data_IF_370218401404
#
_entry.id   IF_370218401404
#
_cell.length_a   1.000
_cell.length_b   1.000
_cell.length_c   1.000
_cell.angle_alpha   90.00
_cell.angle_beta   90.00
_cell.angle_gamma   90.00
#
_symmetry.space_group_name_H-M   'P 1'
#
loop_
_entity.id
_entity.type
_entity.pdbx_description
1 polymer ?
#
# COMPACT_ATOMS: atom_id res chain seq x y z
N UNK A 1 -10.93 -17.42 8.78
CA UNK A 1 -10.71 -16.41 9.83
C UNK A 1 -9.58 -15.93 11.10
N UNK A 2 -8.30 -15.70 9.96
CA UNK A 2 -7.29 -15.27 10.36
C UNK A 2 -6.61 -13.89 9.26
N UNK A 3 -7.46 -13.70 8.11
CA UNK A 3 -6.67 -12.37 7.98
C UNK A 3 -6.72 -11.00 7.97
N UNK A 4 -7.91 -10.66 8.46
CA UNK A 4 -8.67 -9.38 9.13
C UNK A 4 -7.52 -9.04 10.49
N UNK A 5 -7.20 -10.25 11.23
CA UNK A 5 -6.32 -10.12 12.16
C UNK A 5 -5.05 -9.61 11.79
N UNK A 6 -4.25 -10.26 11.05
CA UNK A 6 -3.12 -10.65 10.28
C UNK A 6 -2.75 -8.88 9.38
N UNK A 7 -3.85 -8.54 8.74
CA UNK A 7 -4.04 -7.04 8.16
C UNK A 7 -3.50 -5.78 9.08
N UNK A 8 -4.39 -5.57 9.89
CA UNK A 8 -4.72 -4.95 10.91
C UNK A 8 -3.38 -5.02 12.39
N UNK A 9 -3.19 -6.28 12.70
CA UNK A 9 -1.23 -5.96 13.30
C UNK A 9 -0.45 -5.46 12.27
N UNK A 10 -0.29 -6.00 10.90
CA UNK A 10 0.61 -5.39 9.95
C UNK A 10 0.22 -3.63 10.27
N UNK A 11 -0.92 -3.23 10.41
CA UNK A 11 -1.34 -1.52 10.02
C UNK A 11 -0.77 -1.19 11.55
N UNK A 12 -0.93 -1.87 12.61
CA UNK A 12 -0.51 -1.50 14.16
C UNK A 12 1.18 -1.26 13.84
N UNK A 13 1.57 -2.41 12.71
CA UNK A 13 3.27 -2.45 13.20
C UNK A 13 4.57 -1.38 12.12
N UNK A 14 3.11 -0.90 11.17
CA UNK A 14 3.26 0.21 10.45
C UNK A 14 2.97 1.87 10.60
N UNK A 15 1.97 2.07 11.45
CA UNK A 15 1.91 2.87 12.16
C UNK A 15 2.65 3.74 12.86
N UNK A 16 3.48 2.40 13.49
CA UNK A 16 4.36 2.70 15.02
C UNK A 16 5.82 3.08 14.42
N UNK A 17 5.89 2.82 13.27
CA UNK A 17 7.20 2.93 12.22
C UNK A 17 7.65 4.90 12.66
N UNK A 18 8.84 4.54 12.85
CA UNK A 18 9.51 5.96 13.01
C UNK A 18 9.96 6.34 11.74
N UNK A 19 10.19 8.01 11.86
CA UNK A 19 10.67 9.19 10.37
C UNK A 19 12.46 8.74 9.92
N UNK A 20 12.95 7.34 10.75
CA UNK A 20 14.17 6.52 9.77
C UNK A 20 13.43 5.75 9.13
N UNK A 21 12.64 4.74 9.49
CA UNK A 21 11.87 3.88 8.48
C UNK A 21 10.99 4.29 7.36
N UNK A 22 9.76 5.49 7.79
CA UNK A 22 8.87 6.11 6.94
C UNK A 22 8.22 7.13 7.37
N UNK A 23 7.99 8.26 6.58
CA UNK A 23 7.76 9.31 6.87
C UNK A 23 6.30 8.91 8.16
N UNK A 24 5.93 9.35 9.04
CA UNK A 24 4.82 9.18 9.70
C UNK A 24 3.38 9.74 9.24
N UNK A 25 3.27 10.57 7.90
CA UNK A 25 2.42 10.94 7.30
C UNK A 25 2.19 9.94 6.45
N UNK A 26 3.02 8.96 5.82
CA UNK A 26 2.44 8.53 4.45
C UNK A 26 1.85 7.13 5.39
N UNK A 27 1.81 6.40 6.28
CA UNK A 27 1.15 5.29 6.93
C UNK A 27 -0.46 5.73 7.40
N UNK A 28 -0.28 6.66 8.12
CA UNK A 28 -1.54 8.00 8.45
C UNK A 28 -2.43 8.00 7.70
N UNK A 29 -2.00 8.44 6.51
CA UNK A 29 -2.99 9.19 5.34
C UNK A 29 -3.63 8.10 4.53
N UNK A 30 -3.09 6.97 4.29
CA UNK A 30 -3.10 5.46 4.05
C UNK A 30 -4.20 4.91 4.39
N UNK A 31 -3.97 4.79 5.64
CA UNK A 31 -5.14 4.21 6.74
C UNK A 31 -5.84 4.84 7.35
N UNK A 32 -6.38 6.15 6.90
CA UNK A 32 -7.29 6.90 6.75
C UNK A 32 -8.25 6.57 5.15
N UNK A 33 -8.35 5.57 4.27
CA UNK A 33 -8.68 5.29 3.36
C UNK A 33 -9.14 3.71 3.50
N UNK A 34 -10.99 3.33 3.43
CA UNK A 34 -11.03 2.46 4.07
C UNK A 34 -10.48 1.21 2.62
N UNK A 35 -10.12 1.24 1.80
CA UNK A 35 -9.72 0.65 0.15
C UNK A 35 -8.71 0.19 0.98
N UNK A 36 -7.86 1.15 1.36
CA UNK A 36 -6.38 1.05 1.69
C UNK A 36 -6.31 0.32 3.14
N UNK A 37 -6.65 0.81 3.66
CA UNK A 37 -6.85 -0.11 5.32
C UNK A 37 -6.98 -1.64 5.02
N UNK A 38 -8.02 -1.65 4.38
CA UNK A 38 -7.98 -3.29 3.74
C UNK A 38 -7.23 -4.29 3.51
N UNK A 39 -6.27 -3.63 3.08
CA UNK A 39 -5.00 -3.89 1.89
C UNK A 39 -3.34 -4.22 3.02
N UNK A 40 -2.41 -4.91 2.73
CA UNK A 40 -1.69 -5.47 3.72
C UNK A 40 -0.61 -4.44 3.17
N UNK A 41 -0.10 -3.63 4.61
CA UNK A 41 1.20 -2.53 3.96
C UNK A 41 2.37 -3.06 4.13
N UNK A 42 3.48 -2.68 3.04
CA UNK A 42 4.86 -2.86 3.66
C UNK A 42 5.16 -1.64 3.26
N UNK A 43 6.32 -1.70 4.60
CA UNK A 43 7.22 -0.57 4.46
C UNK A 43 8.83 -0.96 3.74
N UNK A 44 9.59 -0.20 2.85
CA UNK A 44 10.83 -0.54 2.48
C UNK A 44 11.51 0.38 2.58
N UNK A 45 12.49 0.93 2.82
CA UNK A 45 13.25 2.32 2.00
C UNK A 45 12.51 3.30 1.86
N UNK A 46 12.44 3.95 3.17
CA UNK A 46 11.30 4.99 3.10
C UNK A 46 10.11 5.18 2.62
N UNK A 47 9.70 3.91 1.78
CA UNK A 47 8.42 3.64 0.59
C UNK A 47 7.54 2.54 1.17
N UNK A 48 6.21 3.49 0.95
CA UNK A 48 4.85 2.58 1.13
C UNK A 48 4.16 1.99 0.22
N UNK A 49 4.00 0.75 0.08
CA UNK A 49 3.59 0.07 -0.61
C UNK A 49 2.39 -0.89 -0.09
N UNK A 50 1.58 -1.41 -0.98
CA UNK A 50 0.17 -2.32 -0.52
C UNK A 50 0.38 -3.47 -1.27
N UNK A 51 -0.41 -4.68 -0.85
CA UNK A 51 -0.35 -5.83 -1.46
C UNK A 51 -1.99 -6.48 -1.04
N UNK A 52 -2.52 -6.96 -2.00
CA UNK A 52 -3.95 -7.79 -2.15
C UNK A 52 -3.65 -9.03 -1.27
N UNK A 53 -2.34 -9.52 -0.95
CA UNK A 53 -2.10 -10.41 0.29
C UNK A 53 -0.97 -10.52 0.60
N UNK A 54 -1.48 -11.27 1.86
CA UNK A 54 -0.90 -10.74 3.02
C UNK A 54 0.74 -12.54 3.65
N UNK A 55 0.50 -13.64 2.06
CA UNK A 55 1.79 -14.20 2.14
C UNK A 55 2.64 -13.83 1.25
N UNK A 56 3.90 -13.90 1.21
CA UNK A 56 4.79 -14.10 0.33
C UNK A 56 4.71 -15.08 -0.39
N UNK A 57 5.14 -14.85 -2.04
CA UNK A 57 5.28 -13.49 -2.74
C UNK A 57 4.37 -12.79 -3.06
N UNK A 58 4.18 -11.49 -2.63
CA UNK A 58 3.31 -10.49 -2.06
C UNK A 58 2.84 -9.86 -3.66
N UNK A 59 2.06 -9.79 -4.27
CA UNK A 59 0.97 -9.07 -5.44
C UNK A 59 1.51 -6.98 -5.24
N UNK A 60 2.21 -6.46 -6.35
CA UNK A 60 2.84 -5.33 -5.77
C UNK A 60 2.32 -5.04 -7.93
N UNK A 61 0.68 -4.85 -7.29
CA UNK A 61 -0.44 -3.91 -8.18
C UNK A 61 -0.78 -2.90 -8.03
N UNK A 62 -0.82 -2.72 -6.67
CA UNK A 62 -1.01 -1.53 -6.27
C UNK A 62 -0.04 -0.61 -6.17
N UNK A 63 -0.60 0.58 -6.24
CA UNK A 63 0.44 1.80 -6.47
C UNK A 63 1.16 1.96 -5.11
N UNK A 64 2.41 2.16 -4.85
CA UNK A 64 3.24 2.42 -4.33
C UNK A 64 3.86 4.07 -3.94
N UNK A 65 3.89 4.42 -2.82
CA UNK A 65 4.58 5.81 -2.99
C UNK A 65 5.78 5.67 -2.05
N UNK A 66 6.40 6.55 -3.23
CA UNK A 66 8.14 6.82 -3.04
C UNK A 66 8.19 8.85 -2.52
N UNK A 67 8.64 9.08 -1.32
CA UNK A 67 9.15 9.86 -1.12
C UNK A 67 10.05 10.92 -1.69
N UNK A 68 9.48 12.65 -2.16
CA UNK A 68 10.99 13.32 -2.70
C UNK A 68 10.83 14.53 -1.71
N UNK A 69 11.59 14.88 -2.68
CA UNK A 69 12.21 16.41 -2.18
C UNK A 69 11.14 17.63 -1.99
N UNK A 70 10.48 17.74 -2.86
CA UNK A 70 9.24 18.53 -3.14
C UNK A 70 8.18 17.75 -3.05
N UNK A 71 7.46 16.55 -2.40
CA UNK A 71 6.41 16.20 -2.95
C UNK A 71 6.43 14.26 -2.81
N UNK A 72 6.14 13.63 -3.57
CA UNK A 72 5.44 12.16 -3.67
C UNK A 72 5.52 11.54 -5.35
N UNK A 73 6.15 10.74 -5.51
CA UNK A 73 5.65 9.83 -6.56
C UNK A 73 4.85 8.72 -6.38
N UNK A 74 3.95 8.28 -7.25
CA UNK A 74 3.15 6.90 -6.99
C UNK A 74 3.55 6.55 -8.29
N UNK A 75 3.79 5.09 -8.17
CA UNK A 75 4.21 4.03 -9.46
C UNK A 75 3.53 2.78 -9.13
N UNK A 76 3.59 2.02 -9.66
CA UNK A 76 3.00 0.55 -9.86
C UNK A 76 3.99 -0.19 -9.95
N UNK A 77 4.38 -1.09 -9.44
CA UNK A 77 5.76 -1.89 -9.34
C UNK A 77 5.42 -2.82 -10.68
N UNK A 78 4.52 -3.51 -10.70
CA UNK A 78 4.50 -4.65 -11.33
C UNK A 78 4.31 -4.74 -13.36
N UNK A 79 4.70 -3.27 -13.25
CA UNK A 79 4.35 -2.71 -14.60
C UNK A 79 4.91 -1.62 -15.35
N UNK A 80 5.96 -1.33 -13.34
CA UNK A 80 6.60 0.21 -13.75
C UNK A 80 6.12 1.06 -14.32
N UNK A 81 4.85 1.53 -14.15
CA UNK A 81 3.78 2.63 -14.42
C UNK A 81 4.19 4.22 -13.56
N UNK A 82 4.33 4.81 -13.98
CA UNK A 82 3.95 6.31 -13.17
C UNK A 82 2.41 6.22 -13.19
N UNK A 83 1.71 6.41 -11.87
CA UNK A 83 0.66 6.63 -11.81
C UNK A 83 0.78 8.58 -11.46
N UNK A 84 1.69 8.90 -10.91
CA UNK A 84 1.40 10.30 -11.05
C UNK A 84 2.46 10.93 -9.89
N UNK A 85 3.07 12.15 -9.64
CA UNK A 85 3.51 13.22 -8.90
C UNK A 85 2.96 14.16 -8.28
N UNK A 86 2.25 13.88 -7.22
CA UNK A 86 1.34 14.64 -6.00
C UNK A 86 2.46 15.19 -5.38
N UNK A 87 1.97 16.26 -5.22
CA UNK A 87 2.73 17.38 -3.98
C UNK A 87 2.52 17.17 -2.31
N UNK A 88 0.76 16.33 -2.19
CA UNK A 88 0.45 16.03 -1.29
C UNK A 88 0.71 14.84 -0.78
N UNK A 89 0.68 13.87 0.47
CA UNK A 89 0.35 12.74 0.73
C UNK A 89 -1.31 12.14 0.47
N UNK A 90 -1.93 12.97 0.72
CA UNK A 90 -3.40 12.77 0.76
C UNK A 90 -3.58 12.57 -0.99
N UNK A 91 -2.92 13.29 -2.00
CA UNK A 91 -3.49 13.58 -3.54
C UNK A 91 -2.51 11.84 -3.67
N UNK A 92 -0.78 11.75 -2.89
CA UNK A 92 -0.92 10.47 -3.54
C UNK A 92 -2.02 9.40 -2.77
N UNK A 93 -2.50 9.30 -1.82
CA UNK A 93 -3.64 8.21 -1.64
C UNK A 93 -4.60 8.04 -2.17
N UNK A 94 -5.31 8.97 -2.99
CA UNK A 94 -6.45 9.28 -3.57
C UNK A 94 -5.71 8.76 -4.85
N UNK A 95 -4.98 8.98 -5.65
CA UNK A 95 -4.23 8.53 -6.62
C UNK A 95 -4.17 6.78 -6.80
N UNK A 96 -3.57 6.26 -5.74
CA UNK A 96 -3.91 5.41 -5.50
C UNK A 96 -5.08 4.41 -5.43
N UNK A 97 -5.99 4.99 -4.44
CA UNK A 97 -7.95 4.68 -4.87
C UNK A 97 -8.22 4.48 -6.19
N UNK A 98 -8.01 5.41 -6.64
CA UNK A 98 -8.29 5.68 -7.97
C UNK A 98 -7.66 5.20 -8.73
N UNK A 99 -6.38 4.05 -8.93
CA UNK A 99 -6.10 3.24 -9.55
C UNK A 99 -5.72 1.60 -9.59
N UNK A 100 -6.75 1.40 -8.07
CA UNK A 100 -7.07 0.39 -7.65
C UNK A 100 -7.24 -0.99 -8.87
N UNK A 101 -6.80 -1.91 -8.97
CA UNK A 101 -6.89 -2.86 -9.81
C UNK A 101 -8.66 -2.88 -9.43
N UNK A 102 -9.39 -3.65 -10.57
CA UNK A 102 -10.42 -3.88 -10.56
C UNK A 102 -10.73 -4.95 -9.72
N UNK A 103 -11.71 -5.12 -8.75
CA UNK A 103 -12.41 -6.05 -7.89
C UNK A 103 -11.67 -6.06 -6.50
N UNK A 104 -10.29 -5.11 -6.34
CA UNK A 104 -9.86 -4.79 -5.31
C UNK A 104 -11.16 -4.77 -4.21
N UNK A 105 -10.73 -5.78 -3.36
CA UNK A 105 -11.16 -5.89 -1.73
C UNK A 105 -10.49 -6.43 -0.80
N UNK A 106 -10.59 -6.86 0.69
CA UNK A 106 -9.82 -6.85 1.66
C UNK A 106 -8.61 -8.15 1.09
N UNK A 107 -7.46 -7.87 1.64
CA UNK A 107 -6.12 -9.13 1.02
C UNK A 107 -6.65 -9.70 1.76
N UNK A 108 -6.01 -11.09 0.85
CA UNK A 108 -6.54 -12.78 1.47
C UNK A 108 -5.39 -13.34 1.73
N UNK A 109 -5.84 -14.01 2.51
CA UNK A 109 -4.54 -15.13 3.13
C UNK A 109 -3.92 -16.09 2.49
N UNK A 110 -3.10 -15.55 1.46
CA UNK A 110 -2.45 -16.31 0.20
C UNK A 110 -1.40 -14.98 -0.40
N UNK A 111 -1.36 -15.85 -1.49
CA UNK A 111 -0.02 -15.14 -2.37
C UNK A 111 -0.38 -14.53 -3.29
N UNK A 112 0.10 -13.65 -4.19
CA UNK A 112 -0.11 -13.50 -5.44
C UNK A 112 -0.46 -13.94 -6.56
N UNK A 113 0.02 -15.72 -6.73
CA UNK A 113 -0.50 -16.55 -7.41
C UNK A 113 -1.94 -16.84 -6.96
N UNK A 114 -2.42 -16.69 -6.02
CA UNK A 114 -3.81 -17.12 -5.65
C UNK A 114 -4.75 -15.49 -5.90
N UNK A 115 -4.25 -14.50 -5.70
CA UNK A 115 -4.90 -13.49 -6.33
C UNK A 115 -5.06 -13.23 -7.93
N UNK A 116 -4.26 -14.36 -8.56
CA UNK A 116 -4.21 -13.92 -9.81
C UNK A 116 -5.51 -15.00 -10.35
N UNK A 117 -5.68 -16.26 -9.70
CA UNK A 117 -6.51 -17.29 -10.43
C UNK A 117 -7.87 -16.71 -9.52
N UNK A 118 -8.38 -15.64 -8.75
CA UNK A 118 -9.30 -14.93 -8.56
C UNK A 118 -10.23 -14.04 -9.77
#
# INVERSE_FOLDING_TARGET
MLTADTVDEQWELVLGMDDQQVSAEMPRAAYARLEIRQLYPLVSHGVLSFSRCIRFPWLEDVGTIYPRGDGYWVRRVTDGATLGKPDTIEEAVELIVANLPPGTGPAIDGTAEDVARG
#
